data_IF_974689701663
#
_entry.id   IF_974689701663
#
_cell.length_a   1.000
_cell.length_b   1.000
_cell.length_c   1.000
_cell.angle_alpha   90.00
_cell.angle_beta   90.00
_cell.angle_gamma   90.00
#
_symmetry.space_group_name_H-M   'P 1'
#
loop_
_entity.id
_entity.type
_entity.pdbx_description
1 polymer ?
#
# COMPACT_ATOMS: atom_id res chain seq x y z
N UNK A 1 0.05 11.92 13.62
CA UNK A 1 1.39 10.97 14.23
C UNK A 1 0.20 10.00 14.99
N UNK A 2 0.42 8.49 14.53
CA UNK A 2 -0.40 7.86 15.42
C UNK A 2 0.74 6.76 16.42
N UNK A 3 0.83 7.60 17.64
CA UNK A 3 2.35 6.87 18.69
C UNK A 3 1.65 6.32 19.60
N UNK A 4 0.01 6.03 19.77
CA UNK A 4 -0.51 4.69 21.14
C UNK A 4 -2.21 5.35 20.85
N UNK A 5 -2.69 4.61 21.50
CA UNK A 5 -4.27 4.70 21.80
C UNK A 5 -4.81 3.76 22.66
N UNK A 6 -5.91 3.95 22.85
CA UNK A 6 -6.22 2.92 23.58
C UNK A 6 -8.05 2.19 22.84
N UNK A 7 -7.48 0.62 22.95
CA UNK A 7 -8.94 -0.09 22.29
C UNK A 7 -9.67 -0.58 23.25
N UNK A 8 -10.66 -0.49 23.56
CA UNK A 8 -11.79 -1.59 24.80
C UNK A 8 -11.89 -2.94 23.62
N UNK A 9 -11.89 -3.94 23.89
CA UNK A 9 -12.43 -5.43 23.53
C UNK A 9 -13.89 -5.90 24.76
N UNK A 10 -14.92 -6.56 24.17
CA UNK A 10 -15.78 -7.35 24.88
C UNK A 10 -15.19 -8.41 25.16
N UNK A 11 -15.20 -9.35 26.01
CA UNK A 11 -15.40 -10.39 26.53
C UNK A 11 -16.67 -10.98 26.91
N UNK A 12 -17.36 -11.96 26.30
CA UNK A 12 -18.53 -12.56 27.04
C UNK A 12 -18.30 -13.70 27.36
N UNK A 13 -18.28 -14.52 28.68
CA UNK A 13 -18.36 -15.78 29.03
C UNK A 13 -19.73 -16.05 29.94
N UNK A 14 -20.50 -17.49 29.65
CA UNK A 14 -21.75 -17.74 30.14
C UNK A 14 -21.21 -19.27 30.49
N UNK A 15 -21.81 -19.50 31.94
CA UNK A 15 -21.92 -21.13 32.20
C UNK A 15 -23.09 -21.28 32.79
N UNK A 16 -23.67 -22.38 32.71
CA UNK A 16 -24.87 -22.95 33.48
C UNK A 16 -24.99 -24.20 33.36
N UNK A 17 -24.51 -24.59 35.01
CA UNK A 17 -24.16 -25.56 35.81
C UNK A 17 -25.49 -25.92 35.80
N UNK A 18 -25.87 -27.03 36.21
CA UNK A 18 -26.94 -27.99 37.28
C UNK A 18 -26.65 -28.40 38.55
N UNK A 19 -26.86 -28.05 39.10
CA UNK A 19 -27.04 -27.83 40.72
C UNK A 19 -27.69 -29.34 41.20
N UNK A 20 -27.06 -30.04 41.81
CA UNK A 20 -28.39 -31.22 42.38
C UNK A 20 -29.15 -30.84 43.91
N UNK A 21 -29.71 -31.41 44.24
CA UNK A 21 -30.58 -30.60 45.53
C UNK A 21 -30.19 -30.84 46.77
N UNK A 22 -30.17 -29.99 47.60
CA UNK A 22 -29.35 -29.89 48.80
C UNK A 22 -27.45 -29.84 48.29
N UNK A 23 -27.22 -29.51 47.39
CA UNK A 23 -26.08 -29.23 46.89
C UNK A 23 -25.41 -27.72 46.61
N UNK A 24 -23.83 -27.89 46.10
CA UNK A 24 -23.66 -26.22 45.61
C UNK A 24 -22.59 -26.61 44.52
N UNK A 25 -22.55 -25.68 43.74
CA UNK A 25 -21.22 -25.85 42.76
C UNK A 25 -20.43 -23.97 42.88
N UNK A 26 -19.24 -24.38 43.32
CA UNK A 26 -18.67 -22.84 43.07
C UNK A 26 -18.00 -22.72 41.48
N UNK A 27 -18.32 -21.52 41.21
CA UNK A 27 -18.52 -21.35 39.57
C UNK A 27 -17.43 -20.02 39.91
N UNK A 28 -16.19 -20.21 39.14
CA UNK A 28 -14.83 -18.78 39.15
C UNK A 28 -14.63 -18.48 37.37
N UNK A 29 -14.46 -17.46 37.66
CA UNK A 29 -14.14 -16.38 35.98
C UNK A 29 -13.44 -15.55 36.31
N UNK A 30 -12.14 -15.62 35.47
CA UNK A 30 -10.80 -15.34 35.63
C UNK A 30 -10.50 -14.60 34.66
N UNK A 31 -10.19 -13.24 34.77
CA UNK A 31 -9.93 -12.57 33.42
C UNK A 31 -8.26 -12.15 33.99
N UNK A 32 -7.80 -12.27 32.22
CA UNK A 32 -6.26 -11.57 33.14
C UNK A 32 -5.87 -10.36 32.02
N UNK A 33 -4.41 -10.08 32.09
CA UNK A 33 -3.86 -9.10 31.37
C UNK A 33 -2.80 -9.42 31.23
N UNK A 34 -2.24 -9.40 30.18
CA UNK A 34 -0.62 -9.47 29.82
C UNK A 34 -0.42 -7.93 28.68
N UNK A 35 0.89 -7.92 29.50
CA UNK A 35 1.73 -6.74 28.54
C UNK A 35 3.02 -7.48 28.08
N UNK A 36 2.90 -7.30 26.28
CA UNK A 36 4.09 -7.51 25.75
C UNK A 36 4.64 -6.50 24.93
N UNK A 37 5.98 -6.64 25.05
CA UNK A 37 7.27 -5.13 24.44
C UNK A 37 7.57 -6.25 23.66
N UNK A 38 8.24 -5.63 21.58
CA UNK A 38 9.32 -6.41 21.27
C UNK A 38 9.50 -5.59 20.01
N UNK A 39 10.60 -4.84 20.00
CA UNK A 39 10.94 -4.02 18.83
C UNK A 39 10.53 -4.50 17.49
N UNK A 40 9.81 -3.63 16.80
CA UNK A 40 9.37 -4.04 15.70
C UNK A 40 9.97 -3.27 14.76
N UNK A 41 10.18 -3.56 13.28
CA UNK A 41 10.61 -2.69 12.49
C UNK A 41 9.21 -3.10 11.11
N UNK A 42 9.24 -2.09 10.07
CA UNK A 42 8.52 -2.25 8.94
C UNK A 42 9.01 -1.31 8.25
N UNK A 43 9.04 -2.01 6.79
CA UNK A 43 8.98 -1.65 5.14
C UNK A 43 8.67 -0.95 5.08
N UNK A 44 8.56 0.48 4.17
CA UNK A 44 7.53 1.34 3.44
C UNK A 44 8.76 1.05 1.96
N UNK A 45 7.53 1.42 0.84
CA UNK A 45 7.96 0.78 -0.30
C UNK A 45 8.10 2.77 -0.47
N UNK A 46 9.36 3.04 -1.13
CA UNK A 46 9.54 4.20 -1.92
C UNK A 46 9.12 4.56 -3.02
N UNK A 47 8.01 5.62 -3.16
CA UNK A 47 7.47 5.92 -4.66
C UNK A 47 8.16 7.37 -4.72
N UNK A 48 8.35 7.85 -6.28
CA UNK A 48 8.42 9.16 -6.28
C UNK A 48 8.27 9.68 -8.05
N UNK A 49 7.91 10.67 -7.97
CA UNK A 49 8.08 11.59 -9.62
C UNK A 49 9.53 11.45 -10.30
N UNK A 50 9.40 10.99 -11.25
CA UNK A 50 11.08 11.49 -12.11
C UNK A 50 10.65 12.39 -13.52
N UNK A 51 10.95 13.62 -13.68
CA UNK A 51 10.57 14.36 -14.31
C UNK A 51 12.09 14.33 -15.25
N UNK A 52 11.88 14.37 -16.45
CA UNK A 52 12.63 14.70 -17.41
C UNK A 52 12.36 16.25 -17.98
N UNK A 53 13.48 16.84 -18.12
CA UNK A 53 13.10 18.11 -18.73
C UNK A 53 13.98 18.64 -19.61
N UNK A 54 13.80 18.54 -20.75
CA UNK A 54 15.19 19.36 -21.96
C UNK A 54 14.80 18.99 -23.35
N UNK A 55 15.39 19.43 -24.29
CA UNK A 55 15.23 19.40 -25.45
C UNK A 55 15.24 17.57 -25.99
N UNK A 56 14.64 17.61 -27.04
CA UNK A 56 14.83 16.17 -27.81
C UNK A 56 15.45 15.99 -29.09
N UNK A 57 16.52 15.16 -29.18
CA UNK A 57 17.68 15.21 -30.26
C UNK A 57 16.90 14.93 -31.59
N UNK A 58 17.95 15.75 -32.66
CA UNK A 58 17.22 15.82 -34.02
C UNK A 58 17.54 13.98 -34.54
N UNK A 59 16.42 13.51 -35.44
CA UNK A 59 16.56 12.46 -35.87
C UNK A 59 16.86 11.14 -34.89
N UNK A 60 16.96 11.09 -33.62
CA UNK A 60 17.25 10.63 -32.43
C UNK A 60 16.52 10.47 -31.38
N UNK A 61 15.22 10.36 -31.32
CA UNK A 61 14.55 10.36 -30.17
C UNK A 61 13.32 9.70 -30.09
N UNK A 62 12.51 9.27 -29.07
CA UNK A 62 11.59 8.20 -29.01
C UNK A 62 10.44 8.46 -28.77
N UNK A 63 9.88 10.11 -28.78
CA UNK A 63 8.86 10.57 -28.77
C UNK A 63 8.18 10.08 -29.97
N UNK A 64 6.70 10.08 -29.90
CA UNK A 64 5.62 9.69 -30.64
C UNK A 64 5.34 9.69 -32.07
N UNK A 65 5.88 11.30 -32.14
CA UNK A 65 5.25 11.92 -33.03
C UNK A 65 7.13 12.11 -33.99
N UNK A 66 8.18 11.75 -33.15
CA UNK A 66 9.50 11.47 -33.86
C UNK A 66 9.67 13.66 -34.13
N UNK A 67 10.04 14.56 -33.45
CA UNK A 67 9.98 15.62 -34.01
C UNK A 67 11.59 16.06 -33.98
N UNK A 68 11.76 16.76 -35.04
CA UNK A 68 12.74 17.35 -35.76
C UNK A 68 13.30 19.03 -35.45
N UNK A 69 12.26 19.96 -34.48
CA UNK A 69 12.55 21.20 -34.12
C UNK A 69 13.33 21.21 -32.90
N UNK A 70 13.79 20.32 -32.17
CA UNK A 70 14.62 19.98 -31.04
C UNK A 70 13.50 20.54 -30.01
N UNK A 71 12.12 20.38 -30.33
CA UNK A 71 11.48 21.14 -28.76
C UNK A 71 11.69 20.79 -27.23
N UNK A 72 11.76 21.47 -26.59
CA UNK A 72 11.79 21.30 -25.33
C UNK A 72 10.73 20.58 -24.78
N UNK A 73 11.04 19.34 -23.88
CA UNK A 73 9.77 18.68 -23.23
C UNK A 73 9.81 18.59 -22.12
N UNK A 74 9.20 18.66 -21.15
CA UNK A 74 8.68 18.29 -19.92
C UNK A 74 7.83 16.56 -19.67
N UNK A 75 8.57 15.39 -19.38
CA UNK A 75 7.96 14.35 -19.12
C UNK A 75 8.37 13.79 -17.74
N UNK A 76 6.96 13.62 -17.11
CA UNK A 76 7.15 12.94 -15.68
C UNK A 76 6.18 11.59 -15.83
N UNK A 77 7.61 10.50 -15.05
CA UNK A 77 7.00 8.87 -14.74
C UNK A 77 7.04 8.71 -13.40
N UNK A 78 6.05 8.19 -12.82
CA UNK A 78 5.74 7.80 -12.00
C UNK A 78 6.46 6.45 -11.60
N UNK A 79 7.29 6.39 -10.33
CA UNK A 79 7.78 5.54 -9.95
C UNK A 79 7.66 4.66 -8.88
N UNK A 80 6.82 3.92 -9.08
CA UNK A 80 6.08 2.74 -7.74
C UNK A 80 4.94 2.85 -8.54
N UNK A 81 3.36 2.82 -7.33
CA UNK A 81 2.27 2.99 -7.95
C UNK A 81 2.09 3.47 -9.23
N UNK A 82 1.10 2.12 -10.05
CA UNK A 82 0.60 2.88 -11.14
C UNK A 82 -0.60 3.86 -10.82
N UNK A 83 -0.34 4.85 -11.55
CA UNK A 83 -1.27 6.60 -11.64
C UNK A 83 -1.73 6.15 -13.11
N UNK A 84 -1.64 6.47 -14.17
CA UNK A 84 -2.39 6.65 -15.17
C UNK A 84 -1.03 5.82 -16.44
N UNK A 85 -1.84 5.86 -17.59
CA UNK A 85 -0.90 5.28 -18.33
C UNK A 85 0.49 5.90 -19.11
N UNK A 86 0.43 7.41 -19.15
CA UNK A 86 1.13 8.10 -19.89
C UNK A 86 2.79 8.62 -18.45
N UNK A 87 2.49 7.90 -17.14
CA UNK A 87 3.45 8.18 -16.53
C UNK A 87 4.08 6.75 -16.21
N UNK A 88 3.32 5.46 -16.40
CA UNK A 88 3.88 4.29 -16.16
C UNK A 88 4.55 3.84 -17.28
N UNK A 89 5.98 3.48 -16.84
CA UNK A 89 7.18 2.90 -18.00
C UNK A 89 6.23 1.70 -18.21
N UNK A 90 5.89 0.91 -17.44
CA UNK A 90 5.43 -0.43 -17.63
C UNK A 90 4.55 -1.14 -18.63
N UNK A 91 3.17 -0.09 -18.41
CA UNK A 91 2.54 -0.05 -19.28
C UNK A 91 2.56 0.04 -20.50
N UNK A 92 3.56 1.20 -21.08
CA UNK A 92 3.82 1.06 -22.37
C UNK A 92 4.68 0.00 -23.01
N UNK A 93 5.63 -0.52 -22.16
CA UNK A 93 6.51 -1.27 -22.29
C UNK A 93 5.76 -2.68 -22.40
N UNK A 94 5.05 -3.02 -21.81
CA UNK A 94 4.15 -4.27 -22.04
C UNK A 94 3.08 -4.17 -23.03
N UNK A 95 2.49 -3.12 -23.23
CA UNK A 95 1.52 -2.52 -24.68
C UNK A 95 2.31 -2.51 -25.61
N UNK A 96 3.70 -2.05 -25.46
CA UNK A 96 4.51 -1.62 -27.26
C UNK A 96 4.25 -2.33 -28.58
N UNK A 97 3.58 -3.34 -28.56
CA UNK A 97 2.63 -3.64 -29.89
C UNK A 97 1.64 -3.70 -30.26
N UNK A 98 0.47 -2.83 -29.35
CA UNK A 98 -0.29 -2.31 -29.88
C UNK A 98 -0.41 -0.67 -29.70
N UNK A 99 -0.59 -0.67 -31.21
CA UNK A 99 -0.68 0.49 -32.25
C UNK A 99 -1.79 1.85 -31.50
N UNK A 100 -2.59 1.13 -31.42
CA UNK A 100 -3.28 2.36 -30.26
C UNK A 100 -2.98 2.27 -29.07
N UNK A 101 -2.34 1.98 -28.15
CA UNK A 101 -1.48 2.66 -27.28
C UNK A 101 -0.25 3.19 -26.38
N UNK A 102 0.21 3.54 -28.56
CA UNK A 102 1.38 4.62 -28.18
C UNK A 102 1.01 6.32 -28.21
#
# INVERSE_FOLDING_TARGET
SQNGGAVTTALSQSVRPVVPARSRVPVKIELYKANISYPYEFKADMSYDLTFNGFLRWGGNAWHTHPEDRPTLSHTFAIGPFKDKASSIRYQWDKRYLPGEM
#
